data_IF_903305305181
#
_entry.id   IF_903305305181
#
_cell.length_a   1.000
_cell.length_b   1.000
_cell.length_c   1.000
_cell.angle_alpha   90.00
_cell.angle_beta   90.00
_cell.angle_gamma   90.00
#
_symmetry.space_group_name_H-M   'P 1'
#
loop_
_entity.id
_entity.type
_entity.pdbx_description
1 polymer ?
#
# COMPACT_ATOMS: atom_id res chain seq x y z
N UNK A 1 -26.17 20.64 50.49
CA UNK A 1 -25.75 20.81 49.40
C UNK A 1 -25.33 18.65 49.12
N UNK A 2 -26.17 18.49 48.13
CA UNK A 2 -25.92 17.12 47.68
C UNK A 2 -24.61 16.70 46.65
N UNK A 3 -24.26 15.77 47.72
CA UNK A 3 -22.52 14.98 47.07
C UNK A 3 -23.42 13.54 46.79
N UNK A 4 -23.00 13.04 45.79
CA UNK A 4 -23.42 11.99 45.53
C UNK A 4 -22.32 11.18 44.97
N UNK A 5 -21.80 10.02 44.92
CA UNK A 5 -20.20 9.23 44.25
C UNK A 5 -21.41 7.96 44.04
N UNK A 6 -21.28 7.90 42.99
CA UNK A 6 -22.05 6.56 42.38
C UNK A 6 -20.90 5.80 41.97
N UNK A 7 -20.28 4.68 42.47
CA UNK A 7 -19.65 3.74 42.16
C UNK A 7 -20.09 2.31 43.12
N UNK A 8 -20.61 1.44 42.29
CA UNK A 8 -20.22 0.12 43.09
C UNK A 8 -20.87 -1.20 42.24
N UNK A 9 -19.84 -1.36 40.87
CA UNK A 9 -19.81 -2.57 40.75
C UNK A 9 -21.07 -4.29 40.78
N UNK A 10 -21.38 -4.58 39.22
CA UNK A 10 -21.48 -6.15 39.23
C UNK A 10 -21.71 -6.22 38.25
N UNK A 11 -21.09 -7.73 37.56
CA UNK A 11 -20.42 -8.44 37.89
C UNK A 11 -20.22 -9.57 36.74
N UNK A 12 -18.74 -10.27 36.39
CA UNK A 12 -18.47 -11.21 35.73
C UNK A 12 -18.89 -12.45 35.77
N UNK A 13 -20.04 -13.13 35.39
CA UNK A 13 -20.47 -14.50 34.80
C UNK A 13 -21.19 -14.72 34.11
N UNK A 14 -20.89 -15.89 33.20
CA UNK A 14 -21.62 -16.47 31.89
C UNK A 14 -21.61 -17.24 30.71
N UNK A 15 -20.86 -18.42 31.62
CA UNK A 15 -20.37 -19.37 30.48
C UNK A 15 -21.26 -19.73 30.12
N UNK A 16 -21.56 -20.86 29.27
CA UNK A 16 -21.65 -22.02 28.92
C UNK A 16 -23.37 -21.92 27.77
N UNK A 17 -23.74 -22.22 26.77
CA UNK A 17 -22.96 -23.27 25.92
C UNK A 17 -23.72 -23.66 24.47
N UNK A 18 -23.30 -23.83 23.37
CA UNK A 18 -23.66 -24.17 22.33
C UNK A 18 -25.25 -23.59 21.82
N UNK A 19 -24.72 -22.71 20.76
CA UNK A 19 -25.63 -22.63 19.59
C UNK A 19 -24.66 -22.33 18.57
N UNK A 20 -24.62 -23.52 17.16
CA UNK A 20 -23.55 -23.42 16.10
C UNK A 20 -24.82 -22.48 15.46
N UNK A 21 -25.07 -21.42 15.67
CA UNK A 21 -26.05 -20.96 14.84
C UNK A 21 -24.89 -19.56 13.62
N UNK A 22 -24.84 -20.14 12.98
CA UNK A 22 -23.78 -19.49 11.61
C UNK A 22 -24.06 -18.10 11.97
N UNK A 23 -23.02 -17.56 12.17
CA UNK A 23 -22.40 -16.40 12.33
C UNK A 23 -22.56 -15.10 11.33
N UNK A 24 -23.14 -16.20 10.24
CA UNK A 24 -23.95 -15.76 9.01
C UNK A 24 -25.14 -15.33 8.46
N UNK A 25 -25.67 -15.43 10.15
CA UNK A 25 -27.22 -14.99 9.91
C UNK A 25 -27.48 -13.73 10.93
N UNK A 26 -26.39 -13.44 11.62
CA UNK A 26 -26.26 -12.14 12.26
C UNK A 26 -25.76 -10.59 11.49
N UNK A 27 -24.79 -11.19 10.65
CA UNK A 27 -24.61 -10.03 9.69
C UNK A 27 -23.52 -10.57 8.60
N UNK A 28 -24.16 -10.50 7.24
CA UNK A 28 -23.37 -10.94 5.97
C UNK A 28 -21.83 -10.15 5.70
N UNK A 29 -21.81 -8.72 6.27
CA UNK A 29 -20.96 -7.94 6.42
C UNK A 29 -19.74 -8.53 7.14
N UNK A 30 -20.20 -8.65 8.35
CA UNK A 30 -19.02 -9.30 8.88
C UNK A 30 -18.02 -10.11 8.85
N UNK A 31 -18.41 -11.06 7.57
CA UNK A 31 -17.49 -11.94 6.73
C UNK A 31 -16.52 -11.34 5.58
N UNK A 32 -17.03 -9.96 5.30
CA UNK A 32 -16.49 -9.43 4.18
C UNK A 32 -15.55 -8.04 4.59
N UNK A 33 -14.21 -8.90 5.00
CA UNK A 33 -13.29 -7.92 4.99
C UNK A 33 -12.70 -8.94 4.19
N UNK A 34 -13.07 -8.78 2.67
CA UNK A 34 -12.11 -9.17 1.36
C UNK A 34 -11.25 -7.91 1.16
N UNK A 35 -10.42 -7.79 1.80
CA UNK A 35 -8.95 -7.25 1.27
C UNK A 35 -9.50 -6.56 -0.36
N UNK A 36 -10.36 -6.10 -0.67
CA UNK A 36 -10.47 -5.82 -2.39
C UNK A 36 -9.28 -5.40 -2.73
N UNK A 37 -8.46 -6.59 -3.60
CA UNK A 37 -7.58 -6.93 -4.29
C UNK A 37 -7.28 -5.65 -5.55
N UNK A 38 -6.78 -4.61 -5.59
CA UNK A 38 -6.38 -3.58 -6.18
C UNK A 38 -6.22 -3.71 -7.60
N UNK A 39 -6.98 -3.64 -8.46
CA UNK A 39 -6.30 -3.87 -10.46
C UNK A 39 -4.91 -2.86 -10.46
N UNK A 40 -4.56 -4.12 -11.29
CA UNK A 40 -3.25 -3.13 -11.70
C UNK A 40 -2.99 -1.60 -11.88
N UNK A 41 -3.94 -1.35 -12.61
CA UNK A 41 -4.14 0.01 -13.21
C UNK A 41 -4.29 1.09 -12.21
N UNK A 42 -5.10 0.84 -10.81
CA UNK A 42 -5.05 1.50 -9.79
C UNK A 42 -3.53 1.23 -8.69
N UNK A 43 -2.81 0.32 -8.80
CA UNK A 43 -1.74 -0.09 -8.21
C UNK A 43 -0.64 1.08 -8.84
N UNK A 44 -0.61 1.19 -10.52
CA UNK A 44 -0.12 2.22 -10.67
C UNK A 44 -0.40 3.80 -10.50
N UNK A 45 -1.88 3.88 -10.46
CA UNK A 45 -2.43 5.10 -10.02
C UNK A 45 -1.97 5.39 -9.02
N UNK A 46 -1.60 4.80 -7.29
CA UNK A 46 -1.14 4.95 -6.33
C UNK A 46 0.05 5.15 -6.44
N UNK A 47 1.13 4.73 -6.88
CA UNK A 47 2.17 4.57 -6.72
C UNK A 47 2.87 6.45 -7.82
N UNK A 48 2.14 6.48 -8.65
CA UNK A 48 1.69 7.56 -9.39
C UNK A 48 1.50 8.86 -8.06
N UNK A 49 0.31 9.00 -7.73
CA UNK A 49 -0.06 9.97 -6.36
C UNK A 49 0.82 9.58 -5.88
N UNK A 50 1.78 9.04 -5.16
CA UNK A 50 2.60 9.37 -3.95
C UNK A 50 3.65 9.26 -4.58
N UNK A 51 3.86 9.70 -5.94
CA UNK A 51 5.52 10.30 -5.95
C UNK A 51 6.28 11.00 -5.18
N UNK A 52 7.59 10.78 -5.12
CA UNK A 52 8.24 11.51 -4.11
C UNK A 52 7.84 11.50 -2.60
N UNK A 53 6.82 10.54 -2.08
CA UNK A 53 6.31 10.50 -0.57
C UNK A 53 7.64 9.00 -0.31
N UNK A 54 7.73 9.16 0.85
CA UNK A 54 8.44 8.34 2.04
C UNK A 54 7.63 7.34 2.14
N UNK A 55 7.91 6.19 2.21
CA UNK A 55 7.74 4.68 1.89
C UNK A 55 6.55 4.47 0.63
N UNK A 56 7.36 5.10 -0.65
CA UNK A 56 6.98 5.23 -1.89
C UNK A 56 7.19 4.06 -2.67
N UNK A 57 8.59 3.35 -2.16
CA UNK A 57 9.46 2.57 -2.30
C UNK A 57 9.00 1.24 -2.01
N UNK A 58 8.67 1.26 -0.81
CA UNK A 58 8.00 0.29 0.15
C UNK A 58 6.73 -0.07 -0.79
N UNK A 59 5.42 0.92 -1.26
CA UNK A 59 4.37 0.44 -2.00
C UNK A 59 4.36 0.25 -3.24
N UNK A 60 5.82 0.21 -4.05
CA UNK A 60 6.35 -0.45 -5.29
C UNK A 60 6.67 -1.50 -5.31
N UNK A 61 7.71 -1.96 -4.23
CA UNK A 61 7.87 -3.49 -3.86
C UNK A 61 6.54 -4.01 -3.43
N UNK A 62 5.50 -3.82 -2.43
CA UNK A 62 4.45 -4.42 -2.13
C UNK A 62 3.47 -4.50 -3.57
N UNK A 63 3.42 -3.79 -4.69
CA UNK A 63 2.32 -3.75 -5.46
C UNK A 63 3.44 -4.80 -6.92
N UNK A 64 4.30 -5.05 -7.30
CA UNK A 64 4.92 -5.42 -8.15
C UNK A 64 5.86 -5.83 -7.75
N UNK A 65 6.51 -7.10 -6.56
CA UNK A 65 7.40 -7.81 -6.19
C UNK A 65 7.39 -9.07 -7.02
N UNK A 66 8.47 -8.64 -7.88
CA UNK A 66 9.26 -9.77 -8.61
C UNK A 66 9.14 -9.56 -10.59
N UNK A 67 7.95 -8.48 -10.42
CA UNK A 67 7.51 -8.17 -11.75
C UNK A 67 8.51 -6.65 -12.42
N UNK A 68 9.53 -6.91 -11.57
CA UNK A 68 10.36 -5.53 -11.84
C UNK A 68 11.33 -5.62 -12.79
N UNK A 69 12.04 -5.78 -13.59
CA UNK A 69 13.11 -5.52 -14.73
C UNK A 69 14.06 -3.92 -14.35
N UNK A 70 15.23 -4.19 -13.64
CA UNK A 70 16.34 -3.42 -13.60
C UNK A 70 16.50 -2.87 -14.98
N UNK A 71 16.20 -1.42 -15.46
CA UNK A 71 16.73 -1.23 -17.21
C UNK A 71 17.65 -0.43 -17.32
N UNK A 72 17.88 0.60 -16.22
CA UNK A 72 18.87 1.64 -16.21
C UNK A 72 19.25 2.15 -14.67
N UNK A 73 20.33 2.86 -14.82
CA UNK A 73 20.80 3.56 -13.60
C UNK A 73 21.19 4.91 -14.26
N UNK A 74 20.35 6.43 -13.10
CA UNK A 74 20.92 7.65 -13.81
C UNK A 74 20.85 8.43 -12.50
N UNK A 75 21.96 9.62 -12.62
CA UNK A 75 21.25 10.88 -11.62
C UNK A 75 20.02 10.96 -11.85
N UNK A 76 19.82 11.13 -10.29
CA UNK A 76 18.41 11.68 -9.98
C UNK A 76 18.07 11.56 -8.22
N UNK A 77 16.53 11.99 -7.73
CA UNK A 77 16.58 12.22 -6.72
C UNK A 77 17.96 12.72 -5.61
N UNK A 78 17.91 12.31 -4.74
CA UNK A 78 19.25 12.12 -3.75
C UNK A 78 20.38 11.39 -3.99
N UNK A 79 20.80 11.36 -5.15
CA UNK A 79 21.75 10.46 -5.74
C UNK A 79 21.70 10.06 -7.18
N UNK A 80 21.29 8.87 -7.48
CA UNK A 80 21.13 7.81 -8.09
C UNK A 80 19.68 7.35 -8.25
N UNK A 81 18.86 6.71 -9.51
CA UNK A 81 17.85 6.16 -9.69
C UNK A 81 17.97 5.04 -10.40
N UNK A 82 17.00 4.19 -10.34
CA UNK A 82 17.20 2.82 -10.80
C UNK A 82 16.02 2.51 -11.24
N UNK A 83 15.72 2.60 -13.03
CA UNK A 83 14.60 2.55 -14.11
C UNK A 83 14.04 1.06 -13.76
N UNK A 84 13.37 0.75 -13.11
CA UNK A 84 12.30 -0.26 -13.28
C UNK A 84 11.10 -0.77 -14.02
N UNK A 85 11.20 -1.79 -15.11
CA UNK A 85 10.63 -1.46 -16.08
C UNK A 85 9.54 -3.48 -15.50
N UNK A 86 8.60 -3.03 -15.92
CA UNK A 86 7.00 -3.42 -15.33
C UNK A 86 6.69 -3.96 -16.56
N UNK A 87 7.26 -5.66 -17.52
CA UNK A 87 6.65 -6.18 -18.72
C UNK A 87 5.44 -6.16 -18.73
N UNK A 88 4.67 -6.58 -17.56
CA UNK A 88 2.55 -7.02 -18.11
C UNK A 88 2.38 -5.40 -17.99
N UNK A 89 2.81 -4.71 -17.51
CA UNK A 89 1.90 -3.57 -17.56
C UNK A 89 2.74 -2.29 -18.45
N UNK A 90 3.98 -2.53 -19.12
CA UNK A 90 4.90 -1.29 -19.91
C UNK A 90 4.79 -0.22 -19.09
N UNK A 91 5.11 -0.72 -18.22
CA UNK A 91 5.36 0.72 -17.08
C UNK A 91 6.86 0.87 -16.62
N UNK A 92 7.63 1.98 -16.77
CA UNK A 92 8.40 2.09 -16.24
C UNK A 92 9.08 3.25 -14.70
N UNK A 93 9.21 2.72 -13.69
CA UNK A 93 8.97 3.39 -12.63
C UNK A 93 10.47 3.88 -12.39
N UNK A 94 10.89 5.28 -12.17
CA UNK A 94 12.11 5.57 -11.59
C UNK A 94 12.07 5.39 -10.03
N UNK A 95 12.94 4.76 -9.60
CA UNK A 95 13.11 4.14 -8.12
C UNK A 95 14.22 5.24 -7.18
N UNK A 96 14.40 5.72 -5.99
CA UNK A 96 15.32 6.48 -5.82
C UNK A 96 15.39 5.41 -4.20
N UNK A 97 16.57 4.85 -4.39
CA UNK A 97 17.04 4.11 -3.46
C UNK A 97 17.26 4.84 -2.19
N UNK A 98 18.22 6.16 -2.46
CA UNK A 98 18.63 7.12 -1.09
C UNK A 98 17.48 7.24 -0.11
N UNK A 99 15.91 7.54 -0.36
CA UNK A 99 15.26 7.62 0.49
C UNK A 99 13.87 7.18 0.20
N UNK A 100 14.54 5.95 -0.34
CA UNK A 100 13.11 4.73 -0.63
C UNK A 100 11.45 5.45 -1.24
N UNK A 101 11.89 6.10 -2.21
CA UNK A 101 11.03 6.39 -2.82
C UNK A 101 10.98 6.52 -4.54
N UNK A 102 9.15 6.31 -5.24
CA UNK A 102 9.56 6.53 -6.26
C UNK A 102 9.43 8.08 -7.23
N UNK A 103 10.11 8.21 -7.75
CA UNK A 103 10.28 9.62 -8.47
C UNK A 103 10.13 10.09 -9.53
N UNK A 104 9.58 9.26 -10.53
CA UNK A 104 9.13 9.23 -11.99
C UNK A 104 8.24 7.36 -12.18
N UNK A 105 7.29 7.95 -13.24
CA UNK A 105 6.58 6.96 -13.72
C UNK A 105 6.07 7.27 -14.83
N UNK A 106 6.34 6.37 -16.09
CA UNK A 106 5.78 7.03 -17.58
C UNK A 106 5.82 4.97 -18.43
N UNK A 107 4.65 5.50 -18.85
CA UNK A 107 4.30 4.35 -19.66
C UNK A 107 5.44 4.14 -20.38
N UNK A 108 5.60 2.65 -21.30
CA UNK A 108 6.63 2.00 -21.79
C UNK A 108 7.92 1.80 -21.16
N UNK A 109 9.19 1.06 -22.01
CA UNK A 109 10.34 0.85 -21.43
C UNK A 109 11.17 1.96 -22.24
N UNK A 110 11.58 2.60 -20.67
CA UNK A 110 12.59 3.92 -20.62
C UNK A 110 13.65 3.61 -19.75
N UNK A 111 14.56 4.20 -20.48
CA UNK A 111 16.23 3.19 -19.90
C UNK A 111 16.77 4.40 -19.13
N UNK A 112 15.69 5.65 -20.00
CA UNK A 112 16.69 6.83 -19.00
C UNK A 112 15.48 8.20 -18.89
N UNK A 113 14.96 8.18 -17.92
CA UNK A 113 14.21 10.02 -18.21
C UNK A 113 14.90 11.06 -18.62
N UNK A 114 13.85 11.76 -18.40
CA UNK A 114 14.19 13.77 -18.63
C UNK A 114 15.25 13.75 -16.77
N UNK A 115 16.01 14.74 -16.81
CA UNK A 115 16.65 14.85 -15.87
C UNK A 115 15.91 16.13 -14.44
N UNK A 116 14.38 16.14 -15.66
CA UNK A 116 13.61 17.31 -14.99
C UNK A 116 12.35 16.11 -14.10
N UNK A 117 12.36 15.06 -14.50
CA UNK A 117 11.35 14.20 -14.32
C UNK A 117 12.02 13.02 -12.54
N UNK A 118 12.84 13.42 -12.62
CA UNK A 118 13.49 12.37 -11.40
C UNK A 118 14.60 13.30 -10.24
N UNK A 119 13.59 13.88 -10.16
CA UNK A 119 13.88 15.11 -8.79
C UNK A 119 13.32 14.83 -7.85
#
# INVERSE_FOLDING_TARGET
MKIAPLITTFALTGFLTLWDAPLKVINPALVQASAQELSVSQKITLVTKNKGQIGGGDQLRRFFFGDLEPIGIQPGGAGHVVNLYNKANNVTFSYCSTYDVVVAVKKGKITKFEPNEVK
#
